data_IF_202494707933
#
_entry.id   IF_202494707933
#
_cell.length_a   1.000
_cell.length_b   1.000
_cell.length_c   1.000
_cell.angle_alpha   90.00
_cell.angle_beta   90.00
_cell.angle_gamma   90.00
#
_symmetry.space_group_name_H-M   'P 1'
#
loop_
_entity.id
_entity.type
_entity.pdbx_description
1 polymer ?
#
# COMPACT_ATOMS: atom_id res chain seq x y z
N UNK A 1 -15.66 17.19 16.36
CA UNK A 1 -15.34 16.25 18.02
C UNK A 1 -16.65 15.98 17.59
N UNK A 2 -16.69 14.46 17.14
CA UNK A 2 -18.16 13.78 17.13
C UNK A 2 -18.93 13.57 17.94
N UNK A 3 -20.25 13.36 18.03
CA UNK A 3 -21.37 13.12 18.97
C UNK A 3 -20.93 12.13 19.77
N UNK A 4 -20.49 11.33 19.38
CA UNK A 4 -20.31 9.66 20.00
C UNK A 4 -19.39 10.34 21.57
N UNK A 5 -18.05 11.38 21.02
CA UNK A 5 -17.33 11.38 21.80
C UNK A 5 -18.11 12.09 23.33
N UNK A 6 -19.08 13.12 22.91
CA UNK A 6 -19.69 14.15 24.21
C UNK A 6 -20.96 13.16 25.18
N UNK A 7 -21.42 11.82 24.11
CA UNK A 7 -21.83 10.72 25.22
C UNK A 7 -21.65 10.06 26.19
N UNK A 8 -19.99 9.32 25.39
CA UNK A 8 -19.50 8.85 26.49
C UNK A 8 -19.14 9.81 27.72
N UNK A 9 -18.09 11.05 27.45
CA UNK A 9 -17.55 11.49 28.42
C UNK A 9 -18.95 12.45 29.28
N UNK A 10 -19.99 12.20 29.24
CA UNK A 10 -21.10 12.50 29.87
C UNK A 10 -21.41 11.41 30.76
N UNK A 11 -21.49 10.12 30.57
CA UNK A 11 -21.75 8.94 30.62
C UNK A 11 -20.52 8.80 31.89
N UNK A 12 -19.86 9.45 31.90
CA UNK A 12 -18.24 8.98 32.98
C UNK A 12 -18.17 9.94 33.77
N UNK A 13 -18.88 11.53 33.50
CA UNK A 13 -19.12 12.52 34.43
C UNK A 13 -20.07 12.08 35.69
N UNK A 14 -21.03 11.41 34.56
CA UNK A 14 -21.92 11.08 36.00
C UNK A 14 -22.20 9.96 36.86
N UNK A 15 -21.34 8.79 36.96
CA UNK A 15 -20.91 8.10 37.66
C UNK A 15 -20.06 8.41 38.79
N UNK A 16 -19.05 9.41 38.54
CA UNK A 16 -18.08 10.26 39.71
C UNK A 16 -18.92 10.88 40.91
N UNK A 17 -20.13 11.69 39.88
CA UNK A 17 -20.83 12.55 40.53
C UNK A 17 -22.32 11.38 41.94
N UNK A 18 -22.15 10.23 41.02
CA UNK A 18 -22.90 9.34 41.76
C UNK A 18 -21.72 8.76 43.03
N UNK A 19 -20.45 8.41 42.90
CA UNK A 19 -19.52 8.04 43.71
C UNK A 19 -19.29 9.06 44.91
N UNK A 20 -19.58 10.21 44.66
CA UNK A 20 -19.38 11.69 45.46
C UNK A 20 -20.43 11.40 46.23
N UNK A 21 -21.38 11.37 45.83
CA UNK A 21 -23.01 11.61 46.49
C UNK A 21 -23.48 10.30 47.47
N UNK A 22 -22.67 9.20 47.35
CA UNK A 22 -22.80 7.99 47.57
C UNK A 22 -21.88 8.17 48.93
N UNK A 23 -20.34 9.02 48.87
CA UNK A 23 -19.40 9.48 49.86
C UNK A 23 -20.34 10.29 51.27
N UNK A 24 -20.71 11.58 50.27
CA UNK A 24 -21.31 12.84 51.22
C UNK A 24 -22.75 11.76 51.68
N UNK A 25 -23.32 10.58 51.13
CA UNK A 25 -24.85 10.42 51.96
C UNK A 25 -24.72 9.57 53.46
N UNK A 26 -23.53 8.78 53.35
CA UNK A 26 -22.67 7.97 54.02
C UNK A 26 -22.14 8.91 55.12
N UNK A 27 -21.33 9.98 55.11
CA UNK A 27 -20.95 11.24 56.68
C UNK A 27 -22.65 11.71 57.21
N UNK A 28 -23.16 12.49 56.11
CA UNK A 28 -24.66 12.44 56.41
C UNK A 28 -25.53 11.76 57.43
N UNK A 29 -25.29 10.62 56.83
CA UNK A 29 -25.78 9.10 57.99
C UNK A 29 -25.32 8.79 59.11
N UNK A 30 -23.88 8.89 59.10
CA UNK A 30 -23.29 8.60 60.12
C UNK A 30 -23.11 9.74 61.53
N UNK A 31 -23.47 10.90 60.54
CA UNK A 31 -23.84 11.98 61.68
C UNK A 31 -25.36 12.56 62.50
N UNK A 32 -26.27 11.78 61.06
CA UNK A 32 -27.26 11.60 61.56
C UNK A 32 -27.88 10.31 62.53
N UNK A 33 -27.09 9.50 62.40
CA UNK A 33 -27.03 8.24 63.55
C UNK A 33 -26.71 8.69 65.08
N UNK A 34 -25.72 9.63 65.23
CA UNK A 34 -25.04 9.96 66.01
C UNK A 34 -25.71 11.27 66.70
N UNK A 35 -26.39 11.90 66.07
CA UNK A 35 -27.29 12.58 66.45
C UNK A 35 -28.63 11.88 67.51
N UNK A 36 -28.98 10.76 66.95
CA UNK A 36 -30.30 10.12 67.14
C UNK A 36 -29.79 9.51 68.53
N UNK A 37 -28.86 9.01 68.54
CA UNK A 37 -28.45 7.97 69.82
C UNK A 37 -28.04 9.02 70.83
N UNK A 38 -27.47 10.16 70.71
CA UNK A 38 -26.44 10.81 71.89
C UNK A 38 -27.34 12.52 71.85
N UNK A 39 -28.60 12.73 70.79
CA UNK A 39 -29.02 13.92 71.16
C UNK A 39 -28.07 14.77 70.85
N UNK A 40 -28.67 16.38 70.84
CA UNK A 40 -28.24 17.35 70.15
C UNK A 40 -27.44 18.84 71.24
N UNK A 41 -27.75 18.05 72.55
CA UNK A 41 -26.54 18.81 73.45
C UNK A 41 -25.09 18.97 73.19
N UNK A 42 -24.87 20.65 73.05
CA UNK A 42 -23.79 21.13 72.88
C UNK A 42 -22.76 20.88 74.35
N UNK A 43 -22.08 20.24 74.34
CA UNK A 43 -21.11 20.29 75.18
C UNK A 43 -19.97 20.72 75.53
N UNK A 44 -19.21 22.02 76.54
CA UNK A 44 -18.53 22.43 76.43
C UNK A 44 -17.20 21.41 77.10
N UNK A 45 -17.73 20.11 77.48
CA UNK A 45 -15.91 19.25 77.21
C UNK A 45 -15.53 18.94 75.62
N UNK A 46 -13.96 18.87 76.40
CA UNK A 46 -13.46 18.90 74.92
C UNK A 46 -13.29 17.63 74.50
N UNK A 47 -13.08 16.69 76.46
CA UNK A 47 -12.64 15.39 75.64
C UNK A 47 -13.93 14.50 75.09
N UNK A 48 -15.85 15.14 75.41
CA UNK A 48 -16.40 14.41 74.27
C UNK A 48 -16.60 14.82 72.78
N UNK A 49 -15.93 15.71 72.62
CA UNK A 49 -15.56 15.72 70.84
C UNK A 49 -15.13 15.48 70.43
N UNK A 50 -13.26 15.05 71.15
CA UNK A 50 -12.43 14.00 71.13
C UNK A 50 -13.36 12.55 70.50
N UNK A 51 -13.86 11.82 71.42
CA UNK A 51 -14.76 10.82 71.29
C UNK A 51 -15.75 10.80 70.05
N UNK A 52 -16.16 11.61 70.24
CA UNK A 52 -17.40 12.09 68.41
C UNK A 52 -16.51 11.98 67.83
N UNK A 53 -15.12 12.31 67.25
CA UNK A 53 -14.12 12.10 66.01
C UNK A 53 -13.80 10.98 66.06
N UNK A 54 -13.64 10.35 67.08
CA UNK A 54 -13.25 8.54 67.03
C UNK A 54 -14.10 7.76 66.50
N UNK A 55 -15.38 7.90 67.12
CA UNK A 55 -16.71 7.38 66.39
C UNK A 55 -16.38 7.47 64.96
N UNK A 56 -16.97 8.64 64.21
CA UNK A 56 -17.27 9.62 63.31
C UNK A 56 -15.61 9.00 62.22
N UNK A 57 -14.62 8.95 62.90
CA UNK A 57 -13.59 8.66 62.39
C UNK A 57 -13.51 7.40 61.82
N UNK A 58 -13.60 6.21 62.82
CA UNK A 58 -13.25 4.78 62.87
C UNK A 58 -14.24 4.08 62.19
N UNK A 59 -15.38 4.90 61.78
CA UNK A 59 -16.57 4.46 60.95
C UNK A 59 -16.71 4.72 59.09
N UNK A 60 -16.42 6.02 59.27
CA UNK A 60 -16.43 6.97 57.75
C UNK A 60 -15.35 6.72 57.22
N UNK A 61 -14.04 7.10 58.17
CA UNK A 61 -12.49 6.49 57.30
C UNK A 61 -12.26 4.96 56.31
N UNK A 62 -12.99 3.92 56.57
CA UNK A 62 -12.90 3.08 56.09
C UNK A 62 -13.81 2.77 54.89
N UNK A 63 -15.12 3.32 54.88
CA UNK A 63 -15.85 3.85 53.59
C UNK A 63 -15.05 4.27 52.63
N UNK A 64 -14.77 5.68 53.18
CA UNK A 64 -14.47 6.72 52.57
C UNK A 64 -13.05 6.27 51.49
N UNK A 65 -12.19 5.83 52.23
CA UNK A 65 -11.05 5.00 51.57
C UNK A 65 -11.30 3.97 51.16
N UNK A 66 -12.58 3.13 51.24
CA UNK A 66 -13.20 2.17 50.28
C UNK A 66 -13.59 2.66 48.71
N UNK A 67 -14.67 3.66 48.65
CA UNK A 67 -14.72 4.74 48.01
C UNK A 67 -13.71 5.25 47.13
N UNK A 68 -12.84 6.05 47.25
CA UNK A 68 -11.28 6.30 46.85
C UNK A 68 -10.47 5.26 46.24
N UNK A 69 -10.21 3.89 47.03
CA UNK A 69 -9.47 3.04 46.17
C UNK A 69 -10.53 2.85 44.89
N UNK A 70 -11.70 2.18 44.77
CA UNK A 70 -12.65 2.46 43.53
C UNK A 70 -12.83 3.34 42.86
N UNK A 71 -12.70 4.50 43.05
CA UNK A 71 -11.97 5.40 42.18
C UNK A 71 -11.00 5.38 41.25
N UNK A 72 -10.34 4.99 41.73
CA UNK A 72 -8.62 4.71 41.75
C UNK A 72 -8.82 3.73 40.30
N UNK A 73 -9.33 2.51 40.72
CA UNK A 73 -9.40 1.49 40.19
C UNK A 73 -10.44 1.71 38.95
N UNK A 74 -11.39 2.57 38.98
CA UNK A 74 -11.87 3.12 37.86
C UNK A 74 -11.54 3.75 36.99
N UNK A 75 -10.71 4.81 37.11
CA UNK A 75 -9.45 5.68 36.79
C UNK A 75 -8.68 5.10 35.70
N UNK A 76 -8.26 3.81 36.54
CA UNK A 76 -7.00 2.92 36.06
C UNK A 76 -7.49 2.53 34.73
N UNK A 77 -8.57 1.63 35.20
CA UNK A 77 -9.75 0.92 34.09
C UNK A 77 -9.75 1.86 32.87
N UNK A 78 -10.24 3.19 33.34
CA UNK A 78 -10.54 4.41 31.48
C UNK A 78 -9.10 4.31 30.85
N UNK A 79 -8.07 4.59 31.74
CA UNK A 79 -6.36 5.45 31.30
C UNK A 79 -6.16 3.96 30.66
N UNK A 80 -6.39 2.50 30.81
CA UNK A 80 -5.69 1.55 30.60
C UNK A 80 -6.64 1.23 29.18
N UNK A 81 -8.30 1.84 28.97
CA UNK A 81 -9.00 1.23 27.71
C UNK A 81 -8.51 2.36 26.57
N UNK A 82 -8.08 4.14 27.34
CA UNK A 82 -7.97 5.06 26.42
C UNK A 82 -6.43 4.93 25.79
N UNK A 83 -5.37 4.25 26.41
CA UNK A 83 -3.79 4.31 25.76
C UNK A 83 -4.24 2.77 25.24
N UNK A 84 -4.87 2.07 25.30
CA UNK A 84 -4.70 0.67 23.98
C UNK A 84 -5.30 1.37 22.92
N UNK A 85 -6.73 2.53 22.95
CA UNK A 85 -7.30 3.35 21.68
C UNK A 85 -5.62 3.92 21.38
N UNK A 86 -5.60 4.64 21.97
CA UNK A 86 -4.29 5.07 21.32
C UNK A 86 -3.21 4.34 20.75
N UNK A 87 -2.69 3.19 21.40
CA UNK A 87 -1.88 2.36 20.55
C UNK A 87 -2.30 1.74 20.02
N UNK A 88 -3.62 1.12 19.37
CA UNK A 88 -4.35 0.77 18.43
C UNK A 88 -4.21 1.60 16.95
N UNK A 89 -4.17 3.03 17.22
CA UNK A 89 -4.43 3.88 16.37
C UNK A 89 -3.36 4.67 15.62
N UNK A 90 -2.44 4.36 16.84
CA UNK A 90 -0.94 4.76 16.30
C UNK A 90 -0.05 3.63 15.50
N UNK A 91 -0.02 2.44 16.10
CA UNK A 91 -0.03 1.22 15.34
C UNK A 91 -0.36 0.90 13.55
N UNK A 92 -2.10 1.30 13.54
CA UNK A 92 -2.60 1.79 12.19
C UNK A 92 -1.85 3.09 11.52
N UNK A 93 -1.64 3.76 12.23
CA UNK A 93 -1.04 4.97 11.02
C UNK A 93 0.31 4.48 10.65
N UNK A 94 1.27 3.87 11.82
CA UNK A 94 2.41 3.53 11.09
C UNK A 94 2.60 2.08 9.88
N UNK A 95 1.31 1.63 9.90
CA UNK A 95 0.97 0.36 9.26
C UNK A 95 1.42 1.23 7.92
N UNK A 96 0.44 2.42 7.98
CA UNK A 96 -0.45 3.34 6.87
C UNK A 96 1.04 3.92 5.94
N UNK A 97 1.52 4.66 6.98
CA UNK A 97 2.99 5.25 6.58
C UNK A 97 4.26 4.32 5.87
N UNK A 98 3.98 3.14 6.87
CA UNK A 98 5.28 2.34 6.32
C UNK A 98 4.85 2.02 5.06
N UNK A 99 3.36 1.42 4.39
CA UNK A 99 2.48 0.65 3.32
C UNK A 99 2.84 1.87 2.41
N UNK A 100 2.67 3.70 2.35
CA UNK A 100 3.46 4.97 1.66
C UNK A 100 4.67 4.83 1.29
N UNK A 101 5.72 4.75 2.66
CA UNK A 101 6.67 4.36 2.06
C UNK A 101 6.94 3.32 1.18
N UNK A 102 6.79 2.42 1.54
CA UNK A 102 7.15 1.11 0.19
C UNK A 102 6.46 1.28 -1.05
N UNK A 103 5.12 2.05 -0.90
CA UNK A 103 4.69 2.31 -2.23
C UNK A 103 5.39 3.65 -3.40
N UNK A 104 5.56 4.26 -2.50
CA UNK A 104 6.77 5.53 -2.98
C UNK A 104 7.77 4.92 -3.82
N UNK A 105 8.88 4.41 -2.63
CA UNK A 105 9.83 3.88 -3.32
C UNK A 105 9.95 2.80 -4.67
N UNK A 106 9.10 1.64 -4.08
CA UNK A 106 8.88 0.89 -5.47
C UNK A 106 8.32 1.10 -6.54
N UNK A 107 7.43 2.43 -6.29
CA UNK A 107 7.51 3.11 -7.46
C UNK A 107 8.49 4.04 -8.33
N UNK A 108 8.96 4.58 -7.32
CA UNK A 108 10.37 5.42 -7.98
C UNK A 108 11.39 4.32 -8.51
N UNK A 109 11.21 3.42 -8.37
CA UNK A 109 12.46 2.06 -8.71
C UNK A 109 12.30 1.54 -10.11
N UNK A 110 10.57 1.65 -10.20
CA UNK A 110 10.18 1.30 -11.24
C UNK A 110 10.28 2.25 -12.75
N UNK A 111 10.17 3.59 -12.18
CA UNK A 111 10.00 4.58 -12.69
C UNK A 111 11.58 4.82 -13.35
N UNK A 112 12.55 4.28 -12.30
CA UNK A 112 14.45 4.70 -12.73
C UNK A 112 14.86 2.83 -13.83
N UNK A 113 13.66 2.78 -13.45
CA UNK A 113 14.25 1.09 -14.76
C UNK A 113 13.69 1.44 -15.85
N UNK A 114 12.22 2.28 -16.23
CA UNK A 114 12.35 2.72 -17.70
C UNK A 114 12.88 3.93 -18.39
N UNK A 115 13.47 4.77 -17.38
CA UNK A 115 14.32 5.51 -17.91
C UNK A 115 15.78 5.28 -17.75
N UNK A 116 16.24 4.40 -17.36
CA UNK A 116 17.39 3.55 -17.77
C UNK A 116 17.17 2.68 -19.13
N UNK A 117 15.71 2.59 -19.61
CA UNK A 117 15.91 1.65 -20.66
C UNK A 117 14.89 2.03 -22.01
N UNK A 118 14.25 3.42 -21.61
CA UNK A 118 13.63 3.62 -22.59
C UNK A 118 13.98 4.04 -24.12
N UNK A 119 16.02 4.07 -23.71
CA UNK A 119 16.32 4.85 -25.03
C UNK A 119 16.94 3.57 -26.03
N UNK A 120 16.93 2.53 -25.68
CA UNK A 120 17.11 1.60 -26.39
C UNK A 120 18.31 0.75 -26.37
N UNK A 121 18.92 1.83 -25.33
CA UNK A 121 20.63 0.95 -25.20
C UNK A 121 20.38 -0.38 -24.94
N UNK A 122 21.80 -1.01 -25.26
CA UNK A 122 22.45 -2.27 -25.69
C UNK A 122 23.55 -2.42 -24.82
N UNK A 123 23.61 -1.69 -23.61
CA UNK A 123 24.46 -1.62 -22.79
C UNK A 123 24.26 -2.61 -21.45
N UNK A 124 25.18 -3.62 -20.86
CA UNK A 124 25.15 -4.37 -20.42
C UNK A 124 25.07 -4.38 -18.73
N UNK A 125 25.85 -3.13 -18.67
CA UNK A 125 25.63 -2.43 -16.62
C UNK A 125 24.88 -2.16 -16.82
N UNK A 126 23.89 -0.97 -17.62
CA UNK A 126 22.55 -0.48 -17.69
C UNK A 126 21.52 -1.89 -17.65
N UNK A 127 21.63 -2.31 -18.16
CA UNK A 127 20.44 -3.52 -18.30
C UNK A 127 20.67 -4.64 -16.57
N UNK A 128 21.88 -4.78 -16.42
CA UNK A 128 21.84 -5.25 -14.98
C UNK A 128 21.48 -4.81 -14.00
N UNK A 129 21.54 -3.25 -14.12
CA UNK A 129 21.25 -2.10 -12.76
C UNK A 129 19.81 -2.23 -12.95
N UNK A 130 19.11 -1.77 -14.24
CA UNK A 130 17.53 -1.92 -14.34
C UNK A 130 16.90 -3.27 -13.79
N UNK A 131 17.64 -4.46 -14.15
CA UNK A 131 16.84 -5.72 -13.50
C UNK A 131 17.33 -5.92 -12.19
N UNK A 132 17.96 -5.77 -11.57
CA UNK A 132 18.12 -5.37 -10.04
C UNK A 132 17.48 -4.18 -8.98
N UNK A 133 16.83 -3.05 -10.09
CA UNK A 133 16.05 -2.17 -9.53
C UNK A 133 14.96 -2.43 -9.58
N UNK A 134 14.75 -3.00 -10.94
CA UNK A 134 13.41 -4.14 -10.94
C UNK A 134 12.87 -4.94 -10.12
N UNK A 135 13.45 -6.11 -9.56
CA UNK A 135 14.00 -7.07 -8.84
C UNK A 135 13.06 -6.65 -7.22
N UNK A 136 13.99 -5.44 -6.88
CA UNK A 136 14.00 -4.82 -5.93
C UNK A 136 12.43 -3.95 -5.40
N UNK A 137 12.03 -3.48 -6.40
CA UNK A 137 11.25 -2.81 -6.24
C UNK A 137 9.87 -3.31 -6.47
N UNK A 138 9.98 -4.80 -7.21
CA UNK A 138 8.66 -5.77 -6.69
C UNK A 138 8.80 -6.19 -5.03
N UNK A 139 10.14 -6.61 -4.48
CA UNK A 139 10.00 -6.92 -3.56
C UNK A 139 9.61 -5.60 -2.34
N UNK A 140 9.74 -4.46 -2.57
CA UNK A 140 9.32 -3.40 -1.78
C UNK A 140 7.92 -3.54 -2.07
N UNK A 141 6.99 -3.91 -3.44
CA UNK A 141 5.68 -3.84 -3.58
C UNK A 141 4.97 -5.06 -2.78
N UNK A 142 5.72 -6.14 -2.72
CA UNK A 142 4.87 -7.44 -1.72
C UNK A 142 5.18 -7.05 -0.18
N UNK A 143 5.88 -5.88 0.11
CA UNK A 143 6.09 -5.31 1.52
C UNK A 143 4.93 -4.81 1.91
N UNK A 144 3.98 -4.27 0.49
CA UNK A 144 2.91 -3.12 1.08
C UNK A 144 1.70 -4.41 1.69
N UNK A 145 1.39 -3.44 2.86
CA UNK A 145 0.39 -4.21 3.67
C UNK A 145 -1.40 -3.63 3.31
N UNK A 146 -1.35 -2.71 3.61
CA UNK A 146 -2.28 -1.79 3.09
C UNK A 146 -3.18 -1.93 1.42
N UNK A 147 -4.02 -2.26 1.53
CA UNK A 147 -4.87 -2.21 -0.22
C UNK A 147 -5.07 -1.19 -1.04
N UNK A 148 -4.98 0.25 -0.32
CA UNK A 148 -5.20 0.90 -1.42
C UNK A 148 -3.99 1.09 -2.28
N UNK A 149 -2.58 1.24 -1.07
CA UNK A 149 -1.26 1.25 -1.85
C UNK A 149 -0.71 -0.03 -3.00
N UNK A 150 -1.65 -1.20 -2.01
CA UNK A 150 -1.30 -2.17 -3.25
C UNK A 150 -2.08 -2.42 -4.59
N UNK A 151 -3.38 -1.79 -4.64
CA UNK A 151 -3.48 -1.33 -5.77
C UNK A 151 -3.61 -0.50 -6.73
N UNK A 152 -2.88 0.89 -6.22
CA UNK A 152 -2.17 1.73 -6.38
C UNK A 152 -0.36 1.60 -6.86
N UNK A 153 -0.01 0.01 -6.48
CA UNK A 153 1.61 -0.06 -6.92
C UNK A 153 0.94 -1.05 -8.26
N UNK A 154 -0.13 -1.51 -8.21
CA UNK A 154 -0.19 -2.31 -9.24
C UNK A 154 -0.64 -1.77 -10.51
N UNK A 155 -1.29 -0.42 -10.53
CA UNK A 155 -1.24 0.23 -11.44
C UNK A 155 -0.09 0.84 -12.24
N UNK A 156 0.65 1.17 -10.94
CA UNK A 156 2.05 1.74 -11.44
C UNK A 156 2.97 1.09 -12.20
N UNK A 157 2.70 -0.70 -11.24
CA UNK A 157 3.40 -2.19 -12.65
C UNK A 157 2.72 -2.19 -13.78
N UNK A 158 1.64 -1.93 -14.41
CA UNK A 158 0.87 -1.54 -15.49
C UNK A 158 1.57 -0.75 -17.14
N UNK A 159 1.49 0.47 -15.58
CA UNK A 159 1.94 1.79 -16.59
C UNK A 159 3.38 1.26 -16.94
N UNK A 160 4.24 1.18 -16.19
CA UNK A 160 5.86 1.14 -16.72
C UNK A 160 5.79 -0.45 -17.24
N UNK A 161 4.90 -1.45 -17.09
CA UNK A 161 5.26 -2.79 -18.34
C UNK A 161 4.41 -1.91 -19.83
N UNK A 162 3.71 -1.40 -19.38
CA UNK A 162 3.27 -0.54 -21.09
C UNK A 162 4.33 0.10 -21.36
N UNK A 163 4.80 1.17 -20.87
CA UNK A 163 5.79 1.96 -21.19
C UNK A 163 7.13 1.12 -21.87
N UNK A 164 7.45 0.38 -20.96
CA UNK A 164 8.64 -0.91 -21.54
C UNK A 164 8.19 -1.34 -23.00
N UNK A 165 7.43 -2.03 -22.71
CA UNK A 165 6.76 -2.54 -23.99
C UNK A 165 7.39 -1.82 -25.06
N UNK A 166 6.18 -0.15 -25.25
CA UNK A 166 6.41 0.51 -26.01
C UNK A 166 7.99 0.90 -26.43
N UNK A 167 8.92 0.92 -25.33
CA UNK A 167 10.20 1.17 -25.81
C UNK A 167 11.16 0.09 -26.26
N UNK A 168 10.88 -1.37 -25.93
CA UNK A 168 11.47 -2.50 -26.36
C UNK A 168 10.69 -3.39 -26.97
N UNK A 169 9.91 -2.25 -27.87
CA UNK A 169 9.56 -2.77 -29.29
C UNK A 169 9.94 -1.97 -30.75
N UNK A 170 9.87 -2.43 -31.54
CA UNK A 170 9.93 -1.65 -33.18
C UNK A 170 8.97 -1.30 -33.89
N UNK A 171 8.61 0.11 -34.07
CA UNK A 171 7.23 0.25 -35.06
C UNK A 171 7.29 0.20 -36.04
N UNK A 172 6.92 -0.52 -36.51
CA UNK A 172 7.00 -0.30 -38.49
C UNK A 172 5.82 0.58 -38.58
N UNK A 173 6.37 1.98 -39.53
CA UNK A 173 5.34 2.83 -39.84
C UNK A 173 4.58 2.29 -41.12
N UNK A 174 4.73 1.22 -41.95
CA UNK A 174 4.28 0.54 -42.98
C UNK A 174 3.17 -0.61 -42.92
N UNK A 175 3.83 -1.38 -41.80
CA UNK A 175 2.72 -2.61 -41.36
C UNK A 175 1.41 -2.25 -40.68
N UNK A 176 1.65 -0.80 -39.78
CA UNK A 176 1.63 -0.52 -38.47
C UNK A 176 1.51 -1.37 -37.48
N UNK A 177 2.61 -2.39 -37.44
CA UNK A 177 2.43 -3.25 -36.54
C UNK A 177 4.22 -2.84 -35.29
N UNK A 178 3.81 -3.74 -34.08
CA UNK A 178 4.91 -3.58 -33.31
C UNK A 178 5.92 -4.97 -33.31
N UNK A 179 7.08 -4.82 -33.74
CA UNK A 179 7.82 -5.93 -33.34
C UNK A 179 9.03 -6.01 -32.54
N UNK A 180 9.49 -7.27 -32.03
CA UNK A 180 10.40 -7.52 -30.78
C UNK A 180 11.47 -7.04 -31.53
N UNK A 181 12.24 -6.62 -30.49
CA UNK A 181 14.07 -6.47 -30.42
C UNK A 181 15.00 -7.41 -31.31
N UNK A 182 15.13 -7.24 -32.23
CA UNK A 182 16.30 -8.39 -32.72
C UNK A 182 17.04 -8.91 -31.96
N UNK A 183 17.10 -10.88 -32.30
CA UNK A 183 18.30 -11.44 -31.09
C UNK A 183 19.58 -10.23 -31.25
N UNK A 184 20.14 -9.56 -32.30
CA UNK A 184 21.27 -9.43 -32.30
C UNK A 184 21.38 -8.23 -30.98
N UNK A 185 20.80 -7.42 -30.88
CA UNK A 185 20.41 -6.57 -29.98
C UNK A 185 20.92 -7.08 -28.68
N UNK A 186 20.69 -7.97 -28.25
CA UNK A 186 20.93 -8.49 -26.99
C UNK A 186 22.13 -8.94 -26.86
N UNK A 187 23.34 -9.23 -27.88
CA UNK A 187 24.51 -9.06 -28.08
C UNK A 187 25.20 -7.88 -27.89
N UNK A 188 25.06 -6.68 -27.71
CA UNK A 188 25.38 -5.56 -27.20
C UNK A 188 26.05 -5.16 -28.67
N UNK A 189 25.97 -5.74 -30.19
CA UNK A 189 26.55 -5.29 -31.20
C UNK A 189 25.87 -3.82 -31.95
N UNK A 190 26.64 -2.86 -32.15
CA UNK A 190 26.07 -1.75 -32.26
C UNK A 190 25.06 -1.62 -33.58
N UNK A 191 25.69 -2.38 -34.39
CA UNK A 191 24.55 -2.81 -35.79
C UNK A 191 23.96 -3.57 -35.79
N UNK A 192 22.52 -3.63 -34.55
CA UNK A 192 22.01 -4.48 -34.29
C UNK A 192 20.57 -4.71 -34.66
N UNK A 193 20.08 -3.84 -35.85
CA UNK A 193 19.08 -3.47 -36.53
C UNK A 193 19.45 -4.58 -37.75
N UNK A 194 20.95 -4.83 -38.56
CA UNK A 194 20.52 -5.33 -39.48
C UNK A 194 20.70 -7.12 -39.42
N UNK A 195 19.81 -7.66 -40.43
CA UNK A 195 19.57 -8.90 -40.31
C UNK A 195 20.77 -10.18 -40.32
N UNK A 196 21.62 -10.62 -39.89
CA UNK A 196 22.49 -11.58 -40.12
C UNK A 196 22.84 -12.70 -39.20
N UNK A 197 23.06 -13.66 -39.60
CA UNK A 197 23.01 -15.47 -38.52
C UNK A 197 23.45 -15.01 -37.40
N UNK A 198 22.81 -15.26 -36.09
CA UNK A 198 23.36 -14.80 -34.92
C UNK A 198 24.84 -15.52 -34.58
N UNK A 199 25.06 -16.85 -35.17
CA UNK A 199 26.03 -17.70 -34.97
C UNK A 199 27.67 -16.70 -35.24
N UNK A 200 27.19 -16.04 -36.32
CA UNK A 200 28.42 -14.87 -36.75
C UNK A 200 28.64 -13.71 -35.91
N UNK A 201 27.18 -13.29 -35.49
CA UNK A 201 27.22 -12.49 -34.23
C UNK A 201 27.53 -12.91 -32.69
N UNK A 202 27.74 -14.12 -32.52
CA UNK A 202 28.15 -14.88 -31.42
C UNK A 202 29.70 -14.59 -31.18
N UNK A 203 30.12 -15.30 -32.45
CA UNK A 203 31.81 -15.39 -33.04
C UNK A 203 32.02 -13.93 -32.69
N UNK A 204 31.40 -12.96 -34.01
CA UNK A 204 32.04 -11.28 -33.75
C UNK A 204 32.40 -10.81 -32.36
N UNK A 205 31.77 -11.49 -31.16
CA UNK A 205 31.13 -10.74 -30.06
C UNK A 205 32.26 -11.64 -28.98
N UNK A 206 32.58 -12.84 -29.17
CA UNK A 206 33.39 -13.43 -28.62
C UNK A 206 34.90 -13.16 -29.20
N UNK A 207 35.48 -12.27 -28.29
CA UNK A 207 36.65 -11.91 -28.95
C UNK A 207 37.77 -12.38 -28.62
N UNK A 208 38.66 -12.73 -29.04
CA UNK A 208 39.73 -13.35 -28.71
C UNK A 208 40.44 -12.60 -27.50
N UNK A 209 41.50 -13.48 -26.92
CA UNK A 209 42.36 -13.31 -25.76
C UNK A 209 43.47 -11.55 -26.53
N UNK A 210 43.18 -10.40 -26.02
CA UNK A 210 43.91 -8.94 -26.24
C UNK A 210 44.87 -9.13 -25.27
N UNK A 211 46.65 -9.03 -25.34
CA UNK A 211 47.61 -8.77 -24.92
C UNK A 211 48.17 -7.17 -25.18
N UNK A 212 48.06 -6.78 -24.09
CA UNK A 212 48.61 -5.15 -24.90
C UNK A 212 49.59 -5.18 -23.70
N UNK A 213 50.53 -4.23 -24.38
CA UNK A 213 51.66 -3.75 -23.53
C UNK A 213 51.55 -2.35 -22.85
N UNK A 214 51.01 -2.17 -21.52
CA UNK A 214 50.84 -0.78 -20.95
C UNK A 214 51.54 -0.20 -20.17
N UNK A 215 52.29 0.98 -19.89
CA UNK A 215 52.59 1.80 -18.68
C UNK A 215 51.72 1.83 -17.85
N UNK A 216 52.02 2.01 -16.41
CA UNK A 216 51.17 2.53 -15.28
C UNK A 216 50.37 3.69 -15.77
N UNK A 217 50.12 4.53 -16.24
CA UNK A 217 49.67 5.72 -16.91
C UNK A 217 48.47 5.25 -17.61
N UNK A 218 48.72 3.98 -18.24
CA UNK A 218 47.87 3.33 -19.48
C UNK A 218 46.92 2.53 -18.25
N UNK A 219 45.38 2.15 -18.81
CA UNK A 219 44.69 1.36 -18.78
C UNK A 219 44.27 0.45 -20.47
N UNK A 220 44.58 -0.97 -19.77
CA UNK A 220 43.97 -2.04 -20.87
C UNK A 220 42.39 -1.36 -21.21
N UNK A 221 42.33 -1.58 -22.84
CA UNK A 221 41.02 -1.20 -23.26
C UNK A 221 40.05 -1.97 -23.01
N UNK A 222 38.93 -1.83 -22.51
CA UNK A 222 37.76 -2.99 -22.60
C UNK A 222 37.18 -3.24 -23.70
N UNK A 223 36.92 -4.91 -23.98
CA UNK A 223 36.28 -5.54 -25.38
C UNK A 223 34.72 -4.61 -25.37
N UNK A 224 34.62 -3.48 -26.93
CA UNK A 224 33.46 -2.75 -26.29
C UNK A 224 32.62 -2.91 -26.75
N UNK A 225 32.49 -4.70 -26.98
CA UNK A 225 31.08 -5.52 -27.52
C UNK A 225 31.37 -6.72 -26.16
N UNK A 226 30.12 -6.37 -25.18
CA UNK A 226 29.99 -8.04 -24.39
C UNK A 226 28.31 -7.78 -24.46
N UNK A 227 27.87 -8.98 -24.34
CA UNK A 227 26.42 -9.52 -24.25
C UNK A 227 25.89 -9.23 -23.02
N UNK A 228 24.31 -9.01 -23.50
CA UNK A 228 23.39 -8.66 -22.18
C UNK A 228 23.55 -10.01 -21.13
N UNK A 229 23.45 -9.55 -19.80
CA UNK A 229 23.12 -10.78 -19.24
C UNK A 229 22.60 -11.30 -18.94
N UNK A 230 22.20 -12.41 -19.69
CA UNK A 230 20.63 -13.73 -19.35
C UNK A 230 19.76 -13.57 -18.65
N UNK A 231 20.57 -13.33 -17.17
CA UNK A 231 19.17 -13.11 -15.84
C UNK A 231 18.83 -11.15 -15.97
N UNK A 232 19.54 -11.00 -16.81
CA UNK A 232 19.24 -9.47 -16.72
C UNK A 232 17.83 -9.27 -18.23
N UNK A 233 17.89 -9.74 -19.06
CA UNK A 233 17.25 -10.16 -20.18
C UNK A 233 15.96 -10.37 -19.48
N UNK A 234 15.84 -11.82 -19.05
CA UNK A 234 14.45 -12.63 -18.49
C UNK A 234 14.03 -11.79 -17.78
N UNK A 235 14.60 -11.17 -16.75
CA UNK A 235 13.81 -10.31 -15.44
C UNK A 235 13.35 -8.93 -16.12
N UNK A 236 13.75 -8.34 -16.64
CA UNK A 236 13.18 -7.49 -17.57
C UNK A 236 12.04 -8.30 -18.49
N UNK A 237 12.09 -8.97 -19.45
CA UNK A 237 10.99 -9.54 -20.47
C UNK A 237 9.55 -10.36 -19.07
N UNK A 238 9.79 -11.07 -18.60
CA UNK A 238 8.89 -11.81 -17.57
C UNK A 238 8.40 -10.57 -17.14
N UNK A 239 9.18 -9.43 -16.57
CA UNK A 239 7.74 -8.09 -15.82
C UNK A 239 7.02 -8.00 -16.86
N UNK A 240 7.66 -7.83 -18.19
CA UNK A 240 6.12 -7.08 -19.30
C UNK A 240 5.34 -7.99 -19.82
N UNK A 241 5.35 -9.11 -18.76
CA UNK A 241 4.42 -10.58 -19.33
C UNK A 241 3.18 -9.50 -18.70
N UNK A 242 2.17 -10.53 -18.72
CA UNK A 242 0.81 -9.92 -17.21
C UNK A 242 0.73 -11.15 -16.51
N UNK A 243 0.71 -11.12 -14.88
CA UNK A 243 0.78 -11.66 -14.33
C UNK A 243 -0.25 -12.92 -14.48
N UNK A 244 -0.07 -14.42 -13.76
CA UNK A 244 -1.64 -15.49 -14.38
C UNK A 244 -2.76 -14.58 -13.29
N UNK A 245 -3.04 -14.13 -12.70
CA UNK A 245 -3.54 -13.71 -11.41
C UNK A 245 -4.41 -12.04 -11.74
N UNK A 246 -4.08 -11.75 -12.69
CA UNK A 246 -4.14 -10.14 -13.70
C UNK A 246 -5.91 -10.40 -14.05
N UNK A 247 -6.48 -9.17 -13.11
CA UNK A 247 -7.33 -9.04 -12.65
C UNK A 247 -7.95 -7.94 -13.93
N UNK A 248 -8.33 -8.35 -15.10
CA UNK A 248 -9.01 -7.33 -16.33
C UNK A 248 -9.92 -6.27 -15.59
N UNK A 249 -10.10 -5.07 -15.63
CA UNK A 249 -11.18 -4.54 -15.78
C UNK A 249 -12.20 -4.66 -16.65
N UNK A 250 -11.95 -4.97 -18.18
CA UNK A 250 -12.54 -4.91 -19.10
C UNK A 250 -13.87 -6.28 -19.11
N UNK A 251 -13.42 -6.81 -18.23
CA UNK A 251 -14.42 -7.96 -17.75
C UNK A 251 -15.52 -7.49 -17.12
N UNK A 252 -15.52 -6.25 -16.27
CA UNK A 252 -16.83 -5.68 -16.29
C UNK A 252 -17.49 -4.64 -16.62
N UNK A 253 -17.01 -4.35 -17.69
CA UNK A 253 -17.08 -3.78 -18.44
C UNK A 253 -18.79 -3.86 -19.65
N UNK A 254 -20.16 -4.18 -19.45
CA UNK A 254 -21.22 -4.41 -20.12
C UNK A 254 -21.38 -3.95 -21.47
N UNK A 255 -21.67 -4.97 -22.10
CA UNK A 255 -21.95 -4.64 -23.84
C UNK A 255 -23.35 -3.27 -23.79
N UNK A 256 -23.35 -2.53 -24.71
CA UNK A 256 -24.32 -1.88 -25.11
C UNK A 256 -25.42 -2.34 -25.29
N UNK A 257 -26.65 -2.34 -24.53
CA UNK A 257 -28.10 -2.82 -24.59
C UNK A 257 -29.23 -2.10 -25.40
N UNK A 258 -28.24 -1.04 -25.72
CA UNK A 258 -29.57 0.22 -26.84
C UNK A 258 -29.30 -0.25 -28.10
N UNK A 259 -30.43 0.54 -29.70
CA UNK A 259 -29.69 0.03 -30.53
C UNK A 259 -29.27 1.30 -31.38
N UNK A 260 -27.87 0.29 -31.66
CA UNK A 260 -26.57 1.33 -32.38
C UNK A 260 -27.31 2.13 -33.57
N UNK A 261 -28.52 2.30 -33.98
CA UNK A 261 -29.65 2.62 -35.35
C UNK A 261 -29.88 4.07 -34.79
N UNK A 262 -29.65 4.57 -34.25
CA UNK A 262 -29.98 5.77 -32.51
C UNK A 262 -29.10 6.70 -32.61
N UNK A 263 -27.79 6.04 -32.75
CA UNK A 263 -26.40 6.63 -32.15
C UNK A 263 -26.24 7.46 -33.09
N UNK A 264 -25.65 8.54 -32.43
CA UNK A 264 -25.27 10.03 -33.39
C UNK A 264 -24.31 10.70 -32.48
N UNK A 265 -23.15 11.36 -33.34
CA UNK A 265 -21.85 11.90 -33.12
C UNK A 265 -20.31 11.35 -32.88
N UNK A 266 -20.00 11.38 -31.37
CA UNK A 266 -19.05 10.54 -31.43
C UNK A 266 -18.66 9.12 -31.03
N UNK A 267 -19.59 8.52 -30.83
CA UNK A 267 -20.25 7.58 -29.77
C UNK A 267 -20.99 6.76 -31.46
N UNK A 268 -21.07 7.24 -32.42
CA UNK A 268 -21.79 6.50 -33.60
C UNK A 268 -20.88 4.73 -34.23
N UNK A 269 -19.14 5.53 -34.38
CA UNK A 269 -18.24 4.73 -35.05
C UNK A 269 -18.72 3.30 -33.95
N UNK A 270 -18.34 3.56 -32.66
CA UNK A 270 -18.22 2.95 -31.96
C UNK A 270 -19.33 1.51 -31.31
N UNK A 271 -20.48 2.45 -31.38
CA UNK A 271 -21.06 1.77 -31.00
C UNK A 271 -21.87 1.17 -32.27
N UNK A 272 -21.68 1.44 -33.64
CA UNK A 272 -22.11 0.29 -34.61
C UNK A 272 -20.51 -0.52 -34.76
N UNK A 273 -19.29 -0.46 -34.94
CA UNK A 273 -18.50 -1.74 -34.71
C UNK A 273 -19.09 -2.50 -33.35
N UNK A 274 -19.10 -1.95 -32.21
CA UNK A 274 -19.62 -3.06 -30.95
C UNK A 274 -20.83 -4.30 -31.22
N UNK A 275 -22.05 -3.39 -32.01
CA UNK A 275 -22.73 -4.30 -32.95
C UNK A 275 -22.14 -5.52 -33.97
N UNK A 276 -21.45 -4.87 -34.66
CA UNK A 276 -20.81 -5.91 -35.80
C UNK A 276 -20.34 -6.93 -35.27
N UNK A 277 -19.16 -6.68 -34.08
CA UNK A 277 -18.38 -7.33 -33.46
C UNK A 277 -19.09 -8.97 -32.71
N UNK A 278 -20.01 -7.99 -32.10
CA UNK A 278 -21.09 -8.82 -30.93
C UNK A 278 -22.08 -10.19 -32.17
N UNK A 279 -22.71 -9.68 -33.30
CA UNK A 279 -23.47 -10.18 -34.34
C UNK A 279 -22.25 -11.12 -35.01
N UNK A 280 -21.40 -10.61 -35.97
CA UNK A 280 -20.47 -11.28 -36.88
C UNK A 280 -18.87 -11.51 -36.59
N UNK A 281 -18.67 -12.74 -37.22
CA UNK A 281 -17.61 -13.15 -36.72
C UNK A 281 -16.48 -13.41 -38.41
N UNK A 282 -15.29 -12.64 -38.26
CA UNK A 282 -14.52 -12.98 -39.35
C UNK A 282 -13.41 -14.09 -39.32
N UNK A 283 -13.85 -15.29 -40.48
CA UNK A 283 -12.42 -15.84 -40.72
C UNK A 283 -12.12 -16.38 -41.71
N UNK A 284 -11.18 -16.26 -42.16
CA UNK A 284 -10.13 -15.98 -43.80
C UNK A 284 -10.83 -15.49 -44.98
N UNK A 285 -11.43 -14.39 -44.21
CA UNK A 285 -11.39 -13.27 -45.01
C UNK A 285 -13.56 -13.49 -45.74
N UNK A 286 -13.86 -14.01 -44.97
CA UNK A 286 -15.29 -13.94 -45.34
C UNK A 286 -16.04 -13.76 -43.82
N UNK A 287 -17.08 -13.66 -43.48
CA UNK A 287 -18.34 -13.27 -42.50
C UNK A 287 -19.05 -14.17 -42.13
N UNK A 288 -19.45 -14.76 -40.83
CA UNK A 288 -20.52 -15.53 -40.26
C UNK A 288 -20.97 -14.97 -39.08
N UNK A 289 -22.38 -14.99 -38.89
CA UNK A 289 -23.07 -15.05 -38.03
C UNK A 289 -22.99 -15.28 -36.99
N UNK A 290 -22.42 -14.78 -35.70
CA UNK A 290 -22.25 -14.98 -34.16
C UNK A 290 -23.87 -15.94 -33.97
N UNK A 291 -24.08 -17.27 -34.12
CA UNK A 291 -25.29 -17.51 -33.49
C UNK A 291 -25.29 -17.56 -31.42
N UNK A 292 -25.69 -16.80 -31.15
CA UNK A 292 -25.83 -16.48 -29.46
C UNK A 292 -26.94 -18.02 -29.57
N UNK A 293 -26.17 -18.93 -28.17
CA UNK A 293 -26.67 -20.32 -27.74
C UNK A 293 -27.71 -19.26 -26.07
#
# INVERSE_FOLDING_TARGET
MSLWGKIEKWHYRSKLYALAFIGFVIVVAAIGFYVKTFGTAIFEDQEIWGQFGDFLGGTTNPILAFLTFLGVLWTISITYEQFNNQKSRQDAEDTDKRSLFFFEQAKLGLEEVYDMLKDQNNDRVTWIRAARDLLRARNLGESITVKEYQVAYRLTEEKIRHKLYLALSIYDPKTHNRNPLPPQFFYGVQNWDVVRPLDDVAKEVSQTTNVYGISIDQTTPQSNIVPLAAKSVIAIYDFLEYPADYDDPLKTVENWGDNWEDSHGAHEGAKRFVYHVTHNTAIGGKLFPVNKK
#
